data_IF_753573859844
#
_entry.id   IF_753573859844
#
_cell.length_a   1.000
_cell.length_b   1.000
_cell.length_c   1.000
_cell.angle_alpha   90.00
_cell.angle_beta   90.00
_cell.angle_gamma   90.00
#
_symmetry.space_group_name_H-M   'P 1'
#
loop_
_entity.id
_entity.type
_entity.pdbx_description
1 polymer ?
#
# COMPACT_ATOMS: atom_id res chain seq x y z
N UNK A 1 26.73 6.71 -26.50
CA UNK A 1 26.98 7.73 -27.50
C UNK A 1 26.28 8.80 -28.31
N UNK A 2 25.03 8.59 -28.78
CA UNK A 2 24.83 9.77 -29.22
C UNK A 2 23.95 10.60 -28.48
N UNK A 3 23.67 10.30 -27.29
CA UNK A 3 23.08 11.47 -26.18
C UNK A 3 24.37 12.32 -25.83
N UNK A 4 25.53 11.54 -25.44
CA UNK A 4 27.08 12.39 -24.83
C UNK A 4 27.03 13.37 -25.86
N UNK A 5 27.15 12.84 -26.88
CA UNK A 5 27.78 13.68 -28.34
C UNK A 5 26.81 14.95 -28.70
N UNK A 6 25.38 14.59 -28.26
CA UNK A 6 24.69 15.67 -28.40
C UNK A 6 24.57 16.60 -27.19
N UNK A 7 24.78 16.20 -25.89
CA UNK A 7 25.39 17.34 -24.80
C UNK A 7 26.16 17.97 -24.51
N UNK A 8 27.53 17.45 -25.32
CA UNK A 8 28.46 18.24 -25.75
C UNK A 8 28.49 19.33 -26.56
N UNK A 9 27.86 18.70 -27.79
CA UNK A 9 27.60 19.81 -28.76
C UNK A 9 26.62 20.75 -28.21
N UNK A 10 25.47 20.72 -27.83
CA UNK A 10 24.09 21.77 -26.89
C UNK A 10 25.44 22.62 -25.87
N UNK A 11 26.51 21.94 -25.32
CA UNK A 11 26.75 22.64 -24.30
C UNK A 11 27.84 23.80 -24.68
N UNK A 12 28.64 23.22 -25.76
CA UNK A 12 29.76 23.96 -26.75
C UNK A 12 29.19 25.00 -27.59
N UNK A 13 27.94 24.80 -28.34
CA UNK A 13 27.87 25.56 -28.97
C UNK A 13 26.40 26.60 -28.89
N UNK A 14 25.79 26.28 -27.82
CA UNK A 14 25.31 27.61 -27.21
C UNK A 14 25.96 28.43 -26.39
N UNK A 15 27.20 27.85 -26.15
CA UNK A 15 28.31 28.96 -24.75
C UNK A 15 28.65 30.30 -25.38
N UNK A 16 28.36 30.69 -27.22
CA UNK A 16 28.72 31.65 -27.87
C UNK A 16 27.80 32.76 -27.97
N UNK A 17 26.44 32.50 -27.06
CA UNK A 17 25.62 33.56 -27.34
C UNK A 17 25.23 33.44 -25.50
N UNK A 18 25.02 35.47 -25.36
CA UNK A 18 25.11 35.92 -24.29
C UNK A 18 24.38 35.46 -22.82
N UNK A 19 23.16 35.16 -23.65
CA UNK A 19 21.64 35.07 -22.18
C UNK A 19 21.31 33.62 -21.45
N UNK A 20 22.75 33.01 -21.47
CA UNK A 20 22.93 31.67 -21.50
C UNK A 20 22.58 31.03 -19.37
N UNK A 21 22.24 32.31 -18.51
CA UNK A 21 22.45 31.91 -17.33
C UNK A 21 21.08 31.42 -16.53
N UNK A 22 19.90 32.34 -17.47
CA UNK A 22 18.73 31.65 -17.13
C UNK A 22 18.54 30.14 -17.42
N UNK A 23 18.86 29.87 -19.02
CA UNK A 23 18.91 29.01 -19.45
C UNK A 23 19.81 27.28 -18.79
N UNK A 24 20.72 27.74 -18.75
CA UNK A 24 21.62 26.99 -17.34
C UNK A 24 21.34 26.44 -16.36
N UNK A 25 21.13 27.10 -15.81
CA UNK A 25 19.97 26.82 -14.36
C UNK A 25 18.93 25.66 -14.43
N UNK A 26 18.54 25.81 -15.34
CA UNK A 26 16.99 25.07 -15.91
C UNK A 26 18.04 23.95 -16.22
N UNK A 27 18.39 23.59 -16.83
CA UNK A 27 19.51 22.24 -17.82
C UNK A 27 20.24 21.67 -16.14
N UNK A 28 20.65 22.46 -15.61
CA UNK A 28 21.41 21.55 -14.57
C UNK A 28 20.57 20.47 -13.12
N UNK A 29 19.31 21.76 -13.18
CA UNK A 29 18.07 21.08 -12.70
C UNK A 29 17.63 19.51 -13.05
N UNK A 30 17.65 19.69 -14.31
CA UNK A 30 16.70 18.80 -14.90
C UNK A 30 17.87 17.81 -14.65
N UNK A 31 18.87 17.56 -15.16
CA UNK A 31 20.00 16.85 -14.92
C UNK A 31 20.24 16.25 -13.59
N UNK A 32 20.25 16.59 -12.42
CA UNK A 32 19.75 16.46 -11.14
C UNK A 32 19.10 16.28 -10.91
N UNK A 33 17.54 15.81 -11.22
CA UNK A 33 16.42 15.57 -11.42
C UNK A 33 16.22 14.17 -12.03
N UNK A 34 17.08 14.11 -12.86
CA UNK A 34 17.28 13.05 -13.84
C UNK A 34 18.02 12.09 -12.81
N UNK A 35 19.06 12.34 -11.91
CA UNK A 35 20.19 11.93 -11.40
C UNK A 35 20.05 11.41 -10.26
N UNK A 36 19.09 12.36 -9.63
CA UNK A 36 18.58 11.94 -8.12
C UNK A 36 18.15 10.62 -7.93
N UNK A 37 17.32 9.82 -8.27
CA UNK A 37 16.58 8.69 -8.01
C UNK A 37 17.91 7.94 -7.79
N UNK A 38 18.84 7.78 -8.78
CA UNK A 38 20.24 6.93 -8.97
C UNK A 38 21.37 7.04 -7.82
N UNK A 39 21.00 8.37 -7.07
CA UNK A 39 22.04 8.85 -6.48
C UNK A 39 21.94 8.98 -4.64
N UNK A 40 20.44 9.42 -4.72
CA UNK A 40 19.90 9.48 -3.13
C UNK A 40 19.41 7.92 -3.29
N UNK A 41 19.33 7.61 -2.27
CA UNK A 41 18.08 6.34 -1.36
C UNK A 41 17.06 6.66 -1.87
N UNK A 42 16.16 5.70 -2.09
CA UNK A 42 14.68 5.69 -2.12
C UNK A 42 14.36 6.55 -1.05
N UNK A 43 13.92 7.78 -1.07
CA UNK A 43 12.96 8.27 -0.13
C UNK A 43 11.48 7.68 0.01
N UNK A 44 12.19 6.76 0.98
CA UNK A 44 10.82 6.23 1.45
C UNK A 44 9.79 7.27 2.29
N UNK A 45 8.74 8.06 1.37
CA UNK A 45 8.41 8.68 1.41
C UNK A 45 7.07 8.07 2.79
N UNK A 46 7.30 8.76 4.17
CA UNK A 46 6.25 7.81 4.83
C UNK A 46 5.10 8.11 4.64
N UNK A 47 4.64 6.92 3.97
CA UNK A 47 3.39 6.39 4.33
C UNK A 47 3.56 5.80 5.88
N UNK A 48 2.43 6.21 6.46
CA UNK A 48 1.75 5.49 7.56
C UNK A 48 1.82 4.12 7.39
N UNK A 49 2.39 3.20 8.02
CA UNK A 49 2.26 1.38 7.38
C UNK A 49 1.12 1.46 7.61
N UNK A 50 0.62 1.41 6.04
CA UNK A 50 -0.82 0.69 5.80
C UNK A 50 -0.65 -0.36 6.64
N UNK A 51 -1.44 -0.74 7.74
CA UNK A 51 -1.93 -1.85 8.43
C UNK A 51 -2.83 -2.61 7.56
N UNK A 52 -2.31 -3.30 6.69
CA UNK A 52 -3.48 -3.99 5.76
C UNK A 52 -4.19 -4.24 6.44
N UNK A 53 -5.45 -4.17 5.85
CA UNK A 53 -6.77 -5.00 6.56
C UNK A 53 -6.66 -6.31 7.38
N UNK A 54 -6.90 -6.84 7.72
CA UNK A 54 -7.14 -8.15 7.92
C UNK A 54 -8.33 -8.40 7.28
N UNK A 55 -7.86 -8.81 6.34
CA UNK A 55 -8.92 -9.69 4.92
C UNK A 55 -9.68 -10.81 5.02
N UNK A 56 -10.69 -11.63 5.18
CA UNK A 56 -11.05 -12.80 4.91
C UNK A 56 -12.28 -12.70 3.42
N UNK A 57 -12.22 -13.57 2.47
CA UNK A 57 -12.73 -13.84 1.31
C UNK A 57 -13.38 -15.08 1.34
N UNK A 58 -14.63 -15.56 0.83
CA UNK A 58 -14.95 -16.63 0.21
C UNK A 58 -15.64 -18.29 0.93
N UNK A 59 -17.14 -18.18 1.36
CA UNK A 59 -17.31 -19.40 1.09
C UNK A 59 -18.84 -19.68 1.09
N UNK A 60 -19.85 -19.00 2.40
CA UNK A 60 -21.43 -19.43 2.24
C UNK A 60 -22.42 -19.09 3.82
N UNK A 61 -22.97 -19.63 4.64
CA UNK A 61 -24.14 -19.26 5.63
C UNK A 61 -23.71 -20.24 7.15
N UNK A 62 -23.87 -18.88 8.13
CA UNK A 62 -24.02 -19.57 9.33
C UNK A 62 -25.02 -20.28 10.44
N UNK A 63 -25.12 -21.34 11.22
CA UNK A 63 -26.11 -21.55 11.99
C UNK A 63 -25.87 -21.99 13.29
N UNK A 64 -26.23 -21.48 13.90
CA UNK A 64 -26.24 -22.22 15.65
C UNK A 64 -27.47 -22.43 16.52
N UNK A 65 -27.25 -24.25 16.96
CA UNK A 65 -28.33 -24.72 17.86
C UNK A 65 -27.81 -24.97 19.21
N UNK A 66 -28.83 -25.51 19.86
CA UNK A 66 -28.29 -26.04 21.52
C UNK A 66 -28.03 -24.94 22.35
N UNK A 67 -27.69 -24.04 21.62
CA UNK A 67 -26.90 -22.68 23.38
C UNK A 67 -25.01 -22.31 22.13
N UNK A 68 -25.51 -22.64 21.02
CA UNK A 68 -23.84 -22.09 20.45
C UNK A 68 -24.03 -20.67 19.79
N UNK A 69 -22.92 -20.46 19.41
CA UNK A 69 -22.54 -19.20 18.56
C UNK A 69 -22.18 -19.86 17.16
N UNK A 70 -22.48 -19.00 16.24
CA UNK A 70 -22.26 -19.11 14.64
C UNK A 70 -22.15 -17.68 14.25
N UNK A 71 -20.96 -17.78 13.46
CA UNK A 71 -20.62 -16.10 12.35
C UNK A 71 -20.25 -16.96 11.52
N UNK A 72 -20.17 -16.28 10.43
CA UNK A 72 -19.64 -16.12 9.19
C UNK A 72 -18.48 -14.99 9.27
N UNK A 73 -17.64 -15.46 10.69
CA UNK A 73 -16.91 -14.05 11.14
C UNK A 73 -15.24 -14.52 10.95
N UNK A 74 -14.59 -13.63 10.82
CA UNK A 74 -13.15 -13.11 11.58
C UNK A 74 -13.05 -13.10 12.98
N UNK A 75 -12.44 -13.19 14.20
CA UNK A 75 -12.45 -12.48 15.49
C UNK A 75 -11.33 -11.48 15.22
N UNK A 76 -11.27 -10.47 15.53
CA UNK A 76 -10.29 -9.48 16.05
C UNK A 76 -10.49 -8.53 17.20
N UNK A 77 -9.80 -8.81 17.36
CA UNK A 77 -9.58 -8.31 19.52
C UNK A 77 -9.07 -7.09 19.06
N UNK A 78 -9.83 -5.69 19.83
CA UNK A 78 -8.98 -4.18 19.21
C UNK A 78 -10.22 -3.75 18.44
N UNK A 79 -10.31 -2.30 18.42
CA UNK A 79 -11.06 -1.62 17.63
C UNK A 79 -10.56 -1.22 16.37
N UNK A 80 -8.99 -0.28 16.78
CA UNK A 80 -8.25 0.23 15.75
C UNK A 80 -7.77 -0.28 14.76
N UNK A 81 -8.17 -1.44 14.50
CA UNK A 81 -7.15 -2.43 13.14
C UNK A 81 -8.05 -2.46 12.21
N UNK A 82 -7.26 -1.93 10.80
CA UNK A 82 -8.04 -1.78 9.82
C UNK A 82 -8.77 -3.55 9.51
N UNK A 83 -9.66 -4.10 9.07
CA UNK A 83 -10.28 -5.22 8.72
C UNK A 83 -11.19 -5.74 7.92
N UNK A 84 -11.26 -6.29 6.88
CA UNK A 84 -11.94 -6.60 5.83
C UNK A 84 -12.73 -7.82 5.58
N UNK A 85 -13.94 -8.05 4.90
CA UNK A 85 -14.68 -9.38 4.46
C UNK A 85 -14.84 -9.36 2.93
N UNK A 86 -14.76 -10.18 2.77
CA UNK A 86 -15.63 -10.59 0.74
C UNK A 86 -16.26 -11.94 0.45
N UNK A 87 -17.51 -12.12 0.46
CA UNK A 87 -17.78 -13.43 -0.34
C UNK A 87 -17.88 -14.96 0.61
N UNK A 88 -17.88 -14.17 2.28
CA UNK A 88 -18.32 -14.94 3.86
C UNK A 88 -19.23 -16.03 3.54
N UNK A 89 -18.99 -17.04 4.78
CA UNK A 89 -19.24 -18.84 5.01
C UNK A 89 -19.87 -19.26 5.50
N UNK A 90 -19.59 -20.66 4.69
CA UNK A 90 -20.86 -22.15 5.86
C UNK A 90 -20.21 -22.62 7.48
N UNK A 91 -20.63 -21.70 8.33
CA UNK A 91 -20.40 -21.69 9.07
C UNK A 91 -21.46 -22.28 10.63
N UNK A 92 -22.15 -23.69 10.76
CA UNK A 92 -22.49 -24.18 11.40
C UNK A 92 -22.04 -24.45 13.01
N UNK A 93 -22.69 -24.23 13.88
CA UNK A 93 -22.62 -24.98 15.48
C UNK A 93 -23.82 -25.87 15.93
N UNK A 94 -23.73 -25.92 17.09
CA UNK A 94 -24.88 -27.12 17.45
C UNK A 94 -24.22 -27.25 19.45
N UNK A 95 -25.62 -27.44 19.96
CA UNK A 95 -24.94 -27.53 21.67
C UNK A 95 -24.80 -26.02 22.57
N UNK A 96 -24.34 -26.69 23.91
CA UNK A 96 -24.76 -25.21 24.72
C UNK A 96 -22.72 -24.64 25.06
N UNK A 97 -22.55 -23.70 24.59
CA UNK A 97 -21.42 -22.91 24.57
C UNK A 97 -20.62 -22.77 23.38
N UNK A 98 -21.44 -23.33 22.09
CA UNK A 98 -20.62 -23.56 20.85
C UNK A 98 -20.34 -22.44 20.00
N UNK A 99 -19.21 -22.66 19.17
CA UNK A 99 -18.51 -21.04 18.70
C UNK A 99 -18.28 -21.31 16.79
N UNK A 100 -18.44 -20.51 16.01
CA UNK A 100 -18.32 -21.05 14.63
C UNK A 100 -17.93 -19.71 13.98
N UNK A 101 -17.03 -19.88 12.35
CA UNK A 101 -16.02 -19.02 12.16
C UNK A 101 -15.72 -18.51 10.72
N UNK A 102 -16.03 -17.19 10.13
CA UNK A 102 -15.23 -16.69 8.82
C UNK A 102 -14.89 -15.76 8.14
N UNK A 103 -15.58 -14.05 8.20
CA UNK A 103 -15.29 -12.78 8.29
C UNK A 103 -16.16 -11.91 9.14
N UNK A 104 -15.49 -11.33 10.02
CA UNK A 104 -15.33 -10.20 11.36
C UNK A 104 -16.75 -10.04 12.44
N UNK A 105 -16.57 -10.85 13.59
CA UNK A 105 -16.63 -10.56 15.17
C UNK A 105 -15.52 -9.85 15.69
N UNK A 106 -15.72 -8.80 16.94
CA UNK A 106 -14.43 -8.67 17.70
C UNK A 106 -14.79 -8.19 18.83
N UNK A 107 -14.32 -8.15 19.90
CA UNK A 107 -13.62 -8.56 21.02
C UNK A 107 -12.64 -7.18 21.66
N UNK A 108 -12.90 -7.15 23.11
CA UNK A 108 -12.11 -6.28 23.98
C UNK A 108 -10.27 -6.59 23.58
N UNK A 109 -9.01 -5.78 23.53
CA UNK A 109 -8.08 -6.43 23.72
C UNK A 109 -7.92 -7.08 25.24
N UNK A 110 -7.40 -8.30 25.03
CA UNK A 110 -6.89 -8.83 26.39
C UNK A 110 -5.83 -7.94 27.45
#
# INVERSE_FOLDING_TARGET
MIVVALVVYLASVGLDKADKVASSIGAVVALLALGAPYLLPPSQSGGVPMLNPDRVEDTGKAKATGGGRANTGLEAAGYDRPAQVTRSGDATADGPGSVANTGIQRGPRP
#
